data_IF_431635145407
#
_entry.id   IF_431635145407
#
_cell.length_a   1.000
_cell.length_b   1.000
_cell.length_c   1.000
_cell.angle_alpha   90.00
_cell.angle_beta   90.00
_cell.angle_gamma   90.00
#
_symmetry.space_group_name_H-M   'P 1'
#
loop_
_entity.id
_entity.type
_entity.pdbx_description
1 polymer ?
#
# COMPACT_ATOMS: atom_id res chain seq x y z
N UNK A 1 6.40 -15.86 -7.87
CA UNK A 1 6.05 -15.89 -6.07
C UNK A 1 5.26 -14.22 -6.00
N UNK A 2 4.06 -14.16 -5.94
CA UNK A 2 3.62 -12.95 -5.29
C UNK A 2 3.54 -12.68 -4.01
N UNK A 3 4.25 -11.32 -3.40
CA UNK A 3 3.53 -11.29 -1.68
C UNK A 3 3.10 -9.76 -1.99
N UNK A 4 2.00 -10.39 -1.28
CA UNK A 4 0.29 -9.48 -1.07
C UNK A 4 0.53 -8.95 0.14
N UNK A 5 -0.56 -7.79 0.77
CA UNK A 5 -0.10 -7.67 2.18
C UNK A 5 -1.42 -7.00 2.61
N UNK A 6 -2.28 -7.00 3.51
CA UNK A 6 -3.35 -6.31 3.55
C UNK A 6 -2.80 -5.31 5.23
N UNK A 7 -2.44 -3.67 4.80
CA UNK A 7 -2.06 -3.46 6.52
C UNK A 7 -3.06 -2.71 6.95
N UNK A 8 -3.60 -2.70 8.27
CA UNK A 8 -4.62 -1.95 8.79
C UNK A 8 -4.42 -0.66 9.23
N UNK A 9 -4.61 0.52 8.71
CA UNK A 9 -4.65 1.62 9.25
C UNK A 9 -5.54 2.60 9.10
N UNK A 10 -6.07 3.53 10.17
CA UNK A 10 -7.03 4.65 9.90
C UNK A 10 -6.01 5.43 8.63
N UNK A 11 -7.49 6.11 7.78
CA UNK A 11 -7.37 6.75 6.60
C UNK A 11 -6.00 7.78 6.65
N UNK A 12 -6.09 8.60 7.82
CA UNK A 12 -5.18 9.82 7.99
C UNK A 12 -3.57 9.24 7.85
N UNK A 13 -3.49 7.81 7.97
CA UNK A 13 -1.99 7.45 7.91
C UNK A 13 -1.71 6.78 6.81
N UNK A 14 -2.58 7.11 5.86
CA UNK A 14 -2.43 6.33 4.64
C UNK A 14 -1.23 6.97 3.52
N UNK A 15 -0.92 8.64 3.60
CA UNK A 15 0.06 9.12 2.69
C UNK A 15 1.46 8.63 3.55
N UNK A 16 1.65 8.86 5.16
CA UNK A 16 2.94 8.39 5.22
C UNK A 16 3.17 7.19 5.16
N UNK A 17 2.31 5.98 5.39
CA UNK A 17 2.56 5.10 4.90
C UNK A 17 3.36 4.33 3.66
N UNK A 18 2.29 5.11 2.86
CA UNK A 18 2.57 4.75 1.53
C UNK A 18 4.13 5.58 1.14
N UNK A 19 4.53 6.25 1.60
CA UNK A 19 5.76 7.08 1.19
C UNK A 19 6.83 6.17 1.85
N UNK A 20 6.81 5.28 2.67
CA UNK A 20 7.27 4.32 3.32
C UNK A 20 7.81 3.01 3.14
N UNK A 21 6.46 2.52 2.14
CA UNK A 21 6.37 1.57 1.14
C UNK A 21 7.40 1.68 -0.04
N UNK A 22 6.95 2.69 -0.71
CA UNK A 22 7.81 3.14 -1.43
C UNK A 22 9.19 2.83 -1.11
N UNK A 23 10.06 2.97 -0.07
CA UNK A 23 11.29 3.00 -0.02
C UNK A 23 11.57 1.71 -0.11
N UNK A 24 10.79 0.69 1.10
CA UNK A 24 10.56 -0.15 1.21
C UNK A 24 11.28 -1.15 -0.16
N UNK A 25 10.76 -0.75 -1.59
CA UNK A 25 10.26 -1.29 -2.54
C UNK A 25 8.74 -1.74 -3.26
N UNK A 26 8.01 -1.70 -2.37
CA UNK A 26 6.34 -2.26 -2.85
C UNK A 26 6.20 -1.22 -3.91
N UNK A 27 5.97 -2.17 -5.18
CA UNK A 27 5.65 -1.11 -6.22
C UNK A 27 3.35 -0.80 -6.47
N UNK A 28 2.77 -1.99 -6.11
CA UNK A 28 1.72 -2.06 -6.22
C UNK A 28 0.92 -1.50 -4.51
N UNK A 29 0.32 -0.29 -5.05
CA UNK A 29 -0.01 0.34 -3.10
C UNK A 29 -1.74 0.86 -3.77
N UNK A 30 -2.54 -0.28 -3.20
CA UNK A 30 -4.13 0.30 -2.77
C UNK A 30 -4.68 0.71 -2.07
N UNK A 31 -4.98 1.93 -1.78
CA UNK A 31 -5.43 2.99 -0.81
C UNK A 31 -6.78 3.80 -1.56
N UNK A 32 -6.89 4.32 -2.19
CA UNK A 32 -7.94 5.37 -2.40
C UNK A 32 -9.57 4.70 -1.99
N UNK A 33 -9.81 3.24 -2.08
CA UNK A 33 -10.91 3.34 -2.10
C UNK A 33 -11.03 2.48 -0.77
N UNK A 34 -10.27 2.52 0.34
CA UNK A 34 -9.73 1.55 1.25
C UNK A 34 -10.32 2.65 2.43
N UNK A 35 -11.07 2.54 3.53
CA UNK A 35 -10.76 3.51 4.61
C UNK A 35 -9.89 2.96 6.12
N UNK A 36 -9.63 1.83 5.69
CA UNK A 36 -9.20 1.04 7.44
C UNK A 36 -7.54 0.30 6.57
N UNK A 37 -7.46 0.11 5.32
CA UNK A 37 -6.40 -0.89 5.62
C UNK A 37 -5.47 -0.25 4.16
N UNK A 38 -4.30 -0.08 4.16
CA UNK A 38 -3.84 -0.01 2.28
C UNK A 38 -3.21 -1.17 2.00
N UNK A 39 -3.35 -1.81 0.37
CA UNK A 39 -2.49 -3.39 -0.19
C UNK A 39 -1.60 -2.91 -0.34
N UNK A 40 -0.56 -3.72 -0.57
CA UNK A 40 0.52 -3.31 -1.22
C UNK A 40 0.89 -5.16 -1.59
N UNK A 41 2.21 -4.92 -2.48
CA UNK A 41 2.23 -5.83 -3.30
C UNK A 41 3.23 -5.62 -4.18
N UNK A 42 4.20 -6.71 -4.69
CA UNK A 42 5.23 -6.47 -5.56
C UNK A 42 5.25 -6.76 -6.86
N UNK A 43 3.92 -6.61 -7.39
CA UNK A 43 3.58 -6.84 -8.93
C UNK A 43 3.75 -5.66 -9.81
N UNK A 44 3.75 -5.33 -10.93
CA UNK A 44 4.00 -4.24 -11.42
C UNK A 44 3.47 -3.18 -10.73
N UNK A 45 3.98 -2.04 -11.18
CA UNK A 45 4.49 -0.54 -10.05
C UNK A 45 2.91 -0.10 -10.89
N UNK A 46 1.88 0.34 -10.27
CA UNK A 46 1.06 0.50 -10.32
C UNK A 46 -0.28 1.11 -8.57
N UNK A 47 -0.43 2.70 -8.94
CA UNK A 47 -1.39 2.54 -7.39
C UNK A 47 -2.86 3.14 -7.47
N UNK A 48 -3.55 2.35 -6.68
CA UNK A 48 -5.09 3.09 -6.77
C UNK A 48 -5.58 3.10 -5.41
#
# INVERSE_FOLDING_TARGET
LTLAFDVRMPKERHEAFIKLARKCGFRGIGHRDYENFVHLDMGPEREW
#
